data_IF_558705461133
#
_entry.id   IF_558705461133
#
_cell.length_a   1.000
_cell.length_b   1.000
_cell.length_c   1.000
_cell.angle_alpha   90.00
_cell.angle_beta   90.00
_cell.angle_gamma   90.00
#
_symmetry.space_group_name_H-M   'P 1'
#
loop_
_entity.id
_entity.type
_entity.pdbx_description
1 polymer ?
#
# COMPACT_ATOMS: atom_id res chain seq x y z
N UNK A 1 24.99 -22.61 -15.87
CA UNK A 1 24.62 -21.16 -15.69
C UNK A 1 24.76 -20.69 -13.96
N UNK A 2 25.96 -20.18 -13.48
CA UNK A 2 25.99 -19.47 -12.32
C UNK A 2 25.00 -19.01 -12.01
N UNK A 3 24.09 -19.37 -11.26
CA UNK A 3 23.10 -17.97 -10.36
C UNK A 3 24.21 -16.65 -9.73
N UNK A 4 23.91 -15.75 -10.05
CA UNK A 4 24.28 -14.34 -9.18
C UNK A 4 23.99 -14.65 -8.30
N UNK A 5 25.20 -14.21 -7.31
CA UNK A 5 25.53 -13.69 -5.99
C UNK A 5 25.24 -12.52 -5.75
N UNK A 6 23.89 -12.42 -5.06
CA UNK A 6 23.65 -11.32 -4.81
C UNK A 6 24.71 -10.43 -4.22
N UNK A 7 25.24 -9.27 -4.56
CA UNK A 7 26.27 -8.46 -4.03
C UNK A 7 25.96 -7.02 -3.45
N UNK A 8 24.62 -6.97 -3.16
CA UNK A 8 24.44 -5.74 -2.31
C UNK A 8 22.95 -6.27 -1.73
N UNK A 9 22.43 -6.27 -0.10
CA UNK A 9 20.76 -5.93 0.29
C UNK A 9 20.71 -4.47 -0.09
N UNK A 10 19.61 -4.15 -0.56
CA UNK A 10 18.84 -2.95 -0.26
C UNK A 10 17.49 -3.25 -0.09
N UNK A 11 17.23 -2.10 0.07
CA UNK A 11 15.44 -1.82 -0.01
C UNK A 11 14.56 -2.11 -1.16
N UNK A 12 13.86 -2.86 -0.69
CA UNK A 12 12.71 -3.10 -1.84
C UNK A 12 11.43 -2.44 -2.56
N UNK A 13 11.68 -2.24 -3.66
CA UNK A 13 10.18 -1.77 -4.23
C UNK A 13 8.95 -2.73 -4.71
N UNK A 14 8.29 -2.96 -3.96
CA UNK A 14 7.04 -4.07 -3.86
C UNK A 14 5.73 -3.77 -4.12
N UNK A 15 4.74 -4.04 -5.56
CA UNK A 15 3.91 -3.66 -5.72
C UNK A 15 2.89 -5.40 -6.05
N UNK A 16 1.92 -4.67 -5.16
CA UNK A 16 0.57 -5.58 -5.15
C UNK A 16 -0.73 -5.32 -5.95
N UNK A 17 -1.17 -5.97 -7.19
CA UNK A 17 -1.76 -5.34 -8.28
C UNK A 17 -2.50 -6.03 -8.58
N UNK A 18 -3.42 -6.17 -9.06
CA UNK A 18 -4.61 -6.95 -10.16
C UNK A 18 -5.95 -6.74 -9.33
N UNK A 19 -6.96 -7.24 -10.45
CA UNK A 19 -8.28 -7.44 -10.00
C UNK A 19 -8.84 -8.24 -9.10
N UNK A 20 -7.99 -9.13 -8.39
CA UNK A 20 -8.20 -10.31 -7.30
C UNK A 20 -8.02 -9.74 -5.51
N UNK A 21 -8.61 -10.46 -5.26
CA UNK A 21 -8.41 -10.18 -3.86
C UNK A 21 -6.82 -10.35 -3.04
N UNK A 22 -6.68 -9.94 -2.03
CA UNK A 22 -5.57 -10.57 -1.19
C UNK A 22 -4.13 -9.36 -0.73
N UNK A 23 -4.57 -8.11 -2.03
CA UNK A 23 -3.51 -7.33 -2.16
C UNK A 23 -3.13 -7.02 -0.61
N UNK A 24 -3.85 -5.89 -0.07
CA UNK A 24 -3.56 -5.52 1.13
C UNK A 24 -3.42 -7.01 2.49
N UNK A 25 -3.37 -7.75 2.24
CA UNK A 25 -3.52 -9.40 3.20
C UNK A 25 -2.48 -9.82 2.66
N UNK A 26 -1.81 -9.63 1.87
CA UNK A 26 -0.40 -9.67 1.43
C UNK A 26 0.79 -8.56 2.08
N UNK A 27 0.08 -7.50 1.92
CA UNK A 27 1.17 -6.39 2.44
C UNK A 27 1.47 -6.43 4.19
N UNK A 28 0.17 -6.74 4.66
CA UNK A 28 -0.38 -6.49 5.88
C UNK A 28 0.74 -8.29 6.57
N UNK A 29 0.81 -9.01 6.05
CA UNK A 29 1.44 -10.28 5.90
C UNK A 29 2.81 -9.99 5.80
N UNK A 30 3.19 -9.40 4.44
CA UNK A 30 4.64 -9.00 4.59
C UNK A 30 5.27 -7.94 6.23
N UNK A 31 4.38 -6.98 6.40
CA UNK A 31 4.79 -6.16 7.23
C UNK A 31 4.67 -7.40 8.84
N UNK A 32 4.10 -8.15 8.99
CA UNK A 32 3.98 -8.82 9.94
C UNK A 32 5.51 -9.39 10.44
N UNK A 33 5.76 -10.12 9.02
CA UNK A 33 7.06 -11.20 9.03
C UNK A 33 8.15 -9.61 8.99
N UNK A 34 8.23 -8.55 8.51
CA UNK A 34 9.08 -7.29 8.87
C UNK A 34 9.25 -7.27 10.47
N UNK A 35 8.16 -6.96 10.91
CA UNK A 35 8.19 -6.89 12.69
C UNK A 35 8.88 -7.98 13.52
N UNK A 36 8.06 -8.99 13.15
CA UNK A 36 9.05 -10.68 13.74
C UNK A 36 10.44 -11.25 13.22
N UNK A 37 11.53 -10.18 12.45
CA UNK A 37 12.85 -9.25 12.09
C UNK A 37 12.94 -8.68 12.70
N UNK A 38 12.40 -7.55 13.56
CA UNK A 38 13.17 -6.63 14.32
C UNK A 38 12.57 -5.39 13.52
N UNK A 39 12.06 -5.17 12.33
CA UNK A 39 11.53 -3.95 11.82
C UNK A 39 10.72 -3.29 11.78
N UNK A 40 10.76 -2.13 11.71
CA UNK A 40 9.72 -0.98 11.84
C UNK A 40 8.77 -0.87 10.81
N UNK A 41 7.61 -0.92 10.82
CA UNK A 41 6.30 -0.54 9.35
C UNK A 41 5.53 0.39 10.09
N UNK A 42 5.48 1.06 8.85
CA UNK A 42 4.39 2.13 8.79
C UNK A 42 3.29 1.74 7.83
N UNK A 43 2.31 1.70 8.02
CA UNK A 43 1.06 1.65 7.12
C UNK A 43 -0.06 2.40 6.66
N UNK A 44 0.34 3.38 5.72
CA UNK A 44 -0.76 4.22 5.08
C UNK A 44 -1.86 3.67 4.45
N UNK A 45 -3.51 4.38 4.80
CA UNK A 45 -4.19 3.21 4.09
C UNK A 45 -4.64 4.93 3.64
N UNK A 46 -4.75 4.74 2.30
CA UNK A 46 -5.06 6.30 1.77
C UNK A 46 -6.72 6.41 1.35
N UNK A 47 -7.28 5.56 0.62
CA UNK A 47 -8.66 5.04 0.30
C UNK A 47 -9.62 4.95 1.85
N UNK A 48 -9.17 3.61 2.73
CA UNK A 48 -9.94 3.56 3.44
C UNK A 48 -10.62 3.81 4.46
N UNK A 49 -12.03 4.96 4.63
CA UNK A 49 -12.63 5.64 5.82
C UNK A 49 -12.66 5.10 7.40
N UNK A 50 -13.42 5.76 7.58
CA UNK A 50 -13.57 5.48 9.54
C UNK A 50 -14.34 4.03 9.59
N UNK A 51 -14.65 3.09 8.50
CA UNK A 51 -14.94 2.09 9.42
C UNK A 51 -13.70 1.59 9.72
N UNK A 52 -14.28 0.35 11.00
CA UNK A 52 -13.33 -0.49 11.47
C UNK A 52 -13.15 -1.43 10.90
N UNK A 53 -11.64 -1.87 10.58
CA UNK A 53 -11.06 -3.53 10.05
C UNK A 53 -10.39 -3.89 10.71
N UNK A 54 -10.36 -5.01 10.76
CA UNK A 54 -10.06 -5.94 11.98
C UNK A 54 -8.41 -5.59 11.93
N UNK A 55 -7.69 -5.35 10.58
CA UNK A 55 -6.05 -5.20 10.90
C UNK A 55 -5.91 -3.76 11.48
N UNK A 56 -7.13 -3.02 12.30
CA UNK A 56 -6.40 -1.49 13.35
C UNK A 56 -6.38 -2.57 14.16
N UNK A 57 -7.04 -3.55 14.72
CA UNK A 57 -6.78 -4.47 16.04
C UNK A 57 -5.88 -5.09 16.29
N UNK A 58 -6.04 -5.84 15.20
CA UNK A 58 -4.86 -7.00 14.88
C UNK A 58 -3.07 -5.90 14.66
N UNK A 59 -2.97 -5.10 14.12
CA UNK A 59 -1.32 -4.68 14.50
C UNK A 59 -1.11 -4.05 16.13
N UNK A 60 -2.39 -3.87 16.85
CA UNK A 60 -2.16 -3.13 18.03
C UNK A 60 -1.06 -3.96 18.96
N UNK A 61 -0.78 -5.33 19.18
CA UNK A 61 0.20 -6.25 19.98
C UNK A 61 1.43 -5.26 19.63
N UNK A 62 1.78 -4.86 18.50
CA UNK A 62 3.35 -4.67 18.06
C UNK A 62 3.76 -3.46 18.38
N UNK A 63 2.66 -2.43 18.74
CA UNK A 63 2.92 -1.27 19.46
C UNK A 63 3.24 -0.46 18.55
N UNK A 64 5.02 0.25 18.98
CA UNK A 64 6.03 1.38 18.14
C UNK A 64 6.49 0.27 16.91
N UNK A 65 6.78 -0.85 16.72
CA UNK A 65 6.95 -1.38 15.56
C UNK A 65 5.94 -1.63 14.33
N UNK A 66 4.62 -1.65 14.75
CA UNK A 66 3.81 -1.85 13.72
C UNK A 66 2.70 -0.68 13.97
N UNK A 67 3.08 0.53 12.99
CA UNK A 67 2.01 1.49 12.87
C UNK A 67 1.20 1.53 11.78
N UNK A 68 -0.10 1.40 12.16
CA UNK A 68 -1.20 1.73 10.87
C UNK A 68 -2.40 2.85 10.98
N UNK A 69 -2.25 3.37 9.92
CA UNK A 69 -3.04 4.96 10.20
C UNK A 69 -4.14 5.04 8.71
N UNK A 70 -4.97 4.76 9.32
CA UNK A 70 -6.64 5.28 7.59
C UNK A 70 -5.92 6.70 7.68
N UNK A 71 -6.19 6.97 6.61
CA UNK A 71 -5.72 8.52 6.14
C UNK A 71 -7.20 9.11 5.16
N UNK A 72 -7.55 8.03 5.03
CA UNK A 72 -9.26 8.50 4.01
C UNK A 72 -10.35 8.28 4.26
N UNK A 73 -11.61 9.49 4.02
CA UNK A 73 -13.40 9.22 4.57
C UNK A 73 -13.97 7.92 4.19
N UNK A 74 -13.15 7.30 3.14
CA UNK A 74 -13.98 5.90 2.59
C UNK A 74 -14.10 5.77 0.95
N UNK A 75 -15.43 5.61 0.56
CA UNK A 75 -15.40 5.31 -0.91
C UNK A 75 -15.75 6.60 -1.81
N UNK A 76 -14.48 6.70 -2.34
CA UNK A 76 -14.26 7.76 -3.15
C UNK A 76 -15.16 7.25 -4.39
N UNK A 77 -16.13 8.16 -4.66
CA UNK A 77 -17.24 8.73 -5.41
C UNK A 77 -16.79 8.35 -6.96
N UNK A 78 -16.66 7.21 -7.48
CA UNK A 78 -15.98 7.36 -8.91
C UNK A 78 -17.23 7.28 -10.08
N UNK A 79 -17.49 8.29 -10.93
CA UNK A 79 -18.29 8.32 -11.83
C UNK A 79 -19.13 9.75 -11.87
N UNK A 80 -18.66 10.87 -10.32
CA UNK A 80 -19.03 12.04 -10.61
C UNK A 80 -17.98 12.60 -11.59
N UNK A 81 -18.89 13.96 -12.06
CA UNK A 81 -17.85 15.06 -12.96
C UNK A 81 -16.75 15.82 -12.57
N UNK A 82 -16.70 16.03 -11.33
CA UNK A 82 -15.40 16.55 -10.49
C UNK A 82 -15.21 15.42 -9.20
N UNK A 83 -13.80 14.97 -8.91
CA UNK A 83 -13.49 14.88 -7.67
C UNK A 83 -13.65 15.29 -6.35
N UNK A 84 -14.47 15.27 -5.40
CA UNK A 84 -14.38 16.03 -4.24
C UNK A 84 -13.08 16.77 -3.51
N UNK A 85 -12.90 17.93 -3.90
CA UNK A 85 -11.84 19.17 -2.99
C UNK A 85 -11.20 18.29 -1.65
N UNK A 86 -12.26 17.90 -0.80
CA UNK A 86 -12.13 17.05 0.46
C UNK A 86 -11.23 15.91 0.71
N UNK A 87 -11.22 15.27 -1.13
CA UNK A 87 -10.81 13.81 -0.53
C UNK A 87 -9.83 14.06 -1.75
N UNK A 88 -9.25 14.97 -2.15
CA UNK A 88 -8.23 15.58 -2.84
C UNK A 88 -6.74 16.06 -1.89
N UNK A 89 -7.65 16.81 -0.87
CA UNK A 89 -6.79 17.06 0.13
C UNK A 89 -6.58 16.15 1.07
N UNK A 90 -7.04 14.98 1.30
CA UNK A 90 -7.04 13.81 2.48
C UNK A 90 -6.00 13.45 1.36
N UNK A 91 -6.20 13.01 0.37
CA UNK A 91 -5.02 12.00 -0.33
C UNK A 91 -3.50 12.85 -0.45
N UNK A 92 -3.66 14.30 -0.47
CA UNK A 92 -2.51 15.46 -0.77
C UNK A 92 -1.81 15.08 0.64
N UNK A 93 -2.37 14.84 1.70
CA UNK A 93 -1.99 15.09 3.31
C UNK A 93 -1.45 13.51 3.27
N UNK A 94 -2.27 12.70 2.94
CA UNK A 94 -1.54 10.99 3.23
C UNK A 94 -0.24 10.76 2.30
N UNK A 95 -0.21 11.26 1.07
CA UNK A 95 0.96 11.17 0.48
C UNK A 95 2.17 12.87 1.32
N UNK A 96 1.69 13.23 1.47
CA UNK A 96 3.07 14.21 2.27
C UNK A 96 3.03 13.48 3.75
N UNK A 97 2.23 12.57 4.06
CA UNK A 97 3.08 11.95 5.33
C UNK A 97 3.71 10.63 5.02
N UNK A 98 3.61 9.70 3.85
CA UNK A 98 3.88 9.23 3.19
C UNK A 98 5.45 9.46 2.94
N UNK A 99 5.67 10.27 1.98
CA UNK A 99 6.86 11.06 1.62
C UNK A 99 7.78 11.49 2.73
N UNK A 100 7.08 12.25 3.60
CA UNK A 100 8.11 12.23 5.05
C UNK A 100 8.58 11.24 5.49
N UNK A 101 7.63 9.87 6.04
CA UNK A 101 8.13 8.76 6.30
C UNK A 101 9.30 7.79 5.76
N UNK A 102 8.87 8.09 4.12
CA UNK A 102 10.16 7.48 3.33
C UNK A 102 11.54 7.69 3.35
N UNK A 103 11.34 9.27 3.27
CA UNK A 103 12.69 9.87 3.32
C UNK A 103 13.06 9.96 4.57
N UNK A 104 12.35 9.96 5.27
CA UNK A 104 13.43 9.70 7.41
C UNK A 104 13.63 8.32 7.51
N UNK A 105 13.99 7.73 6.80
CA UNK A 105 14.52 6.16 7.08
C UNK A 105 14.16 6.21 8.49
N UNK A 106 13.46 6.57 9.47
CA UNK A 106 13.02 5.95 10.34
C UNK A 106 12.32 4.74 10.90
N UNK A 107 11.88 4.35 9.32
CA UNK A 107 10.72 2.90 9.05
C UNK A 107 11.78 2.36 8.03
N UNK A 108 11.82 0.93 8.65
CA UNK A 108 12.29 0.03 7.67
C UNK A 108 11.33 -0.83 6.42
N UNK A 109 9.88 -0.52 6.90
CA UNK A 109 8.65 -0.71 5.49
C UNK A 109 7.59 0.56 5.97
N UNK A 110 7.74 1.14 4.72
CA UNK A 110 6.33 1.62 4.49
C UNK A 110 5.77 1.20 3.60
N UNK A 111 4.46 1.04 3.86
CA UNK A 111 3.17 -0.04 2.95
C UNK A 111 2.01 1.39 2.80
N UNK A 112 2.13 1.52 1.48
CA UNK A 112 0.88 2.41 0.66
C UNK A 112 0.03 1.49 0.25
N UNK A 113 -0.74 1.52 1.46
CA UNK A 113 -2.84 0.63 1.13
C UNK A 113 -3.19 1.95 -0.10
N UNK A 114 -3.77 0.82 -1.17
CA UNK A 114 -4.35 1.68 -2.04
C UNK A 114 -3.87 3.06 -2.49
N UNK A 115 -2.87 2.67 -2.51
CA UNK A 115 -2.27 4.28 -3.52
C UNK A 115 -2.74 4.48 -4.93
N UNK A 116 -2.61 3.04 -5.90
CA UNK A 116 -2.47 2.88 -7.03
C UNK A 116 -4.25 3.30 -7.20
N UNK A 117 -5.09 3.34 -6.51
CA UNK A 117 -6.31 4.25 -6.81
C UNK A 117 -6.47 5.63 -6.71
N UNK A 118 -5.96 6.07 -5.69
CA UNK A 118 -5.48 7.50 -5.73
C UNK A 118 -4.93 7.68 -6.76
N UNK A 119 -3.91 7.38 -7.55
CA UNK A 119 -3.01 7.58 -8.34
C UNK A 119 -4.24 7.39 -9.88
N UNK A 120 -4.40 5.94 -9.94
CA UNK A 120 -5.47 6.07 -11.11
C UNK A 120 -6.71 6.76 -11.43
N UNK A 121 -7.09 7.35 -10.13
CA UNK A 121 -8.44 8.92 -10.40
C UNK A 121 -7.77 9.86 -10.34
N UNK A 122 -6.56 9.89 -10.96
CA UNK A 122 -5.66 11.28 -11.07
C UNK A 122 -5.77 12.43 -9.37
N UNK A 123 -5.82 11.72 -8.74
CA UNK A 123 -6.07 12.77 -7.25
C UNK A 123 -4.36 12.56 -6.89
N UNK A 124 -3.19 12.00 -7.46
CA UNK A 124 -1.82 11.50 -7.14
C UNK A 124 -1.25 11.54 -7.83
N UNK A 125 -0.01 12.42 -8.29
CA UNK A 125 0.26 12.49 -10.05
C UNK A 125 1.91 11.40 -9.50
N UNK A 126 1.71 10.27 -10.13
CA UNK A 126 2.86 8.94 -10.64
C UNK A 126 4.46 9.27 -10.37
N UNK A 127 4.54 10.93 -11.25
CA UNK A 127 5.66 10.88 -11.24
C UNK A 127 6.16 11.86 -9.72
N UNK A 128 5.67 12.39 -9.03
CA UNK A 128 6.15 12.29 -7.35
C UNK A 128 6.64 11.47 -7.19
N UNK A 129 5.43 10.20 -7.13
CA UNK A 129 5.58 9.52 -5.97
C UNK A 129 7.00 8.45 -6.45
N UNK A 130 7.02 8.29 -7.85
CA UNK A 130 8.29 7.26 -8.61
C UNK A 130 9.66 8.10 -8.08
N UNK A 131 9.72 9.48 -8.16
CA UNK A 131 10.88 10.11 -7.54
C UNK A 131 11.26 10.27 -5.93
N UNK A 132 9.86 10.09 -5.17
CA UNK A 132 10.55 10.09 -4.05
C UNK A 132 10.68 8.38 -3.60
N UNK A 133 9.93 7.59 -4.16
CA UNK A 133 10.85 6.06 -4.28
C UNK A 133 11.73 5.96 -4.61
N UNK A 134 12.43 6.84 -6.02
CA UNK A 134 13.62 6.47 -6.29
C UNK A 134 14.82 7.40 -4.65
N UNK A 135 14.20 8.23 -4.88
CA UNK A 135 15.04 9.09 -3.49
C UNK A 135 15.55 8.38 -2.42
N UNK A 136 14.56 7.63 -2.05
CA UNK A 136 14.56 7.02 -0.30
C UNK A 136 15.51 6.33 -0.01
N UNK A 137 15.91 6.82 1.33
CA UNK A 137 17.21 5.58 2.06
C UNK A 137 17.57 4.08 1.45
N UNK A 138 18.40 3.99 0.59
CA UNK A 138 19.16 3.09 0.42
C UNK A 138 18.07 0.99 0.76
N UNK A 139 17.91 1.21 2.48
CA UNK A 139 17.60 0.25 3.07
C UNK A 139 15.74 0.43 3.25
N UNK A 140 15.34 1.31 2.98
CA UNK A 140 13.91 1.62 3.03
C UNK A 140 13.08 0.36 2.21
N UNK A 141 12.80 -0.27 2.78
CA UNK A 141 11.47 -1.36 1.72
C UNK A 141 9.92 -0.40 1.55
N UNK A 142 9.57 -0.47 0.33
CA UNK A 142 8.21 0.29 0.11
C UNK A 142 7.46 -1.08 -0.59
N UNK A 143 6.22 -0.71 -0.12
CA UNK A 143 4.74 -2.04 -0.55
C UNK A 143 3.64 -0.84 -1.06
N UNK A 144 3.28 -1.02 -2.07
CA UNK A 144 2.19 -0.21 -2.96
C UNK A 144 1.00 -1.34 -2.98
N UNK A 145 -0.02 -1.09 -2.69
CA UNK A 145 -1.21 -1.68 -2.72
C UNK A 145 -2.30 -0.82 -3.97
N UNK A 146 -2.97 -2.19 -4.96
CA UNK A 146 -4.39 -1.04 -5.55
C UNK A 146 -4.48 -1.94 -6.68
N UNK A 147 -5.84 -1.83 -7.47
CA UNK A 147 -5.54 -2.18 -8.68
C UNK A 147 -5.12 -1.37 -9.73
N UNK A 148 -4.47 -1.65 -11.03
CA UNK A 148 -4.34 -0.70 -12.12
C UNK A 148 -2.95 0.25 -11.81
N UNK A 149 -1.57 -1.01 -10.93
CA UNK A 149 -0.48 -0.29 -11.11
C UNK A 149 -0.04 0.76 -12.19
N UNK A 150 0.51 2.08 -11.88
CA UNK A 150 0.90 2.75 -12.79
C UNK A 150 1.78 2.30 -13.42
N UNK A 151 2.17 2.35 -15.05
CA UNK A 151 3.37 1.55 -15.84
C UNK A 151 4.13 2.37 -15.05
N UNK A 152 4.48 3.49 -14.69
CA UNK A 152 5.70 4.46 -14.55
C UNK A 152 6.07 3.64 -13.15
N UNK A 153 5.54 3.15 -12.34
CA UNK A 153 5.14 2.80 -10.66
C UNK A 153 6.40 0.84 -10.99
N UNK A 154 5.55 0.50 -11.79
CA UNK A 154 5.83 -1.13 -12.06
C UNK A 154 7.15 -1.15 -13.00
N UNK A 155 7.77 -0.05 -13.68
CA UNK A 155 8.68 0.09 -14.28
C UNK A 155 10.20 0.51 -13.28
N UNK A 156 9.84 0.89 -11.91
CA UNK A 156 10.90 1.16 -11.42
C UNK A 156 10.98 0.25 -9.96
N UNK A 157 9.78 -0.74 -10.11
CA UNK A 157 9.83 -1.92 -8.88
C UNK A 157 10.37 -2.84 -9.28
N UNK A 158 10.94 -3.26 -8.06
CA UNK A 158 12.10 -4.79 -8.05
C UNK A 158 11.15 -5.83 -8.00
N UNK A 159 9.55 -5.91 -7.53
CA UNK A 159 9.47 -6.94 -7.61
C UNK A 159 7.35 -6.98 -7.82
N UNK A 160 6.98 -6.91 -8.99
CA UNK A 160 5.13 -6.57 -9.05
C UNK A 160 4.77 -8.14 -8.99
N UNK A 161 3.78 -8.47 -8.39
CA UNK A 161 2.28 -9.19 -8.18
C UNK A 161 1.32 -9.09 -8.50
N UNK A 162 0.85 -9.69 -9.39
CA UNK A 162 -0.65 -9.27 -9.93
C UNK A 162 -1.44 -10.72 -9.41
N UNK A 163 -2.67 -9.93 -8.55
CA UNK A 163 -3.62 -11.25 -8.00
C UNK A 163 -5.17 -11.15 -9.20
N UNK A 164 -5.23 -12.21 -9.81
CA UNK A 164 -5.45 -12.67 -10.81
C UNK A 164 -6.67 -12.91 -10.06
N UNK A 165 -8.39 -12.66 -10.05
CA UNK A 165 -9.62 -13.27 -9.74
C UNK A 165 -9.89 -14.78 -10.75
N UNK A 166 -9.59 -15.58 -10.26
CA UNK A 166 -9.94 -17.21 -10.50
C UNK A 166 -11.67 -17.09 -10.33
N UNK A 167 -12.32 -16.74 -9.66
CA UNK A 167 -13.45 -16.59 -8.61
C UNK A 167 -13.83 -15.83 -7.49
N UNK A 168 -14.77 -15.62 -7.29
CA UNK A 168 -14.70 -14.98 -5.94
C UNK A 168 -16.42 -14.92 -5.46
N UNK A 169 -16.16 -15.43 -4.31
CA UNK A 169 -17.28 -15.42 -3.03
C UNK A 169 -18.64 -14.77 -3.79
N UNK A 170 -18.55 -13.29 -4.21
CA UNK A 170 -19.60 -12.33 -4.14
C UNK A 170 -20.33 -12.44 -5.53
N UNK A 171 -19.40 -13.12 -6.74
CA UNK A 171 -20.12 -13.87 -7.76
C UNK A 171 -21.36 -14.82 -7.53
N UNK A 172 -21.53 -15.48 -6.39
CA UNK A 172 -22.26 -16.45 -5.63
C UNK A 172 -23.34 -15.77 -4.84
N UNK A 173 -23.04 -14.54 -4.42
CA UNK A 173 -24.24 -13.83 -3.55
C UNK A 173 -23.81 -13.89 -2.60
N UNK A 174 -22.41 -14.13 -1.78
CA UNK A 174 -22.00 -14.26 -1.08
C UNK A 174 -21.56 -13.15 -0.19
N UNK A 175 -21.93 -12.79 0.64
CA UNK A 175 -21.44 -10.91 1.15
C UNK A 175 -20.02 -11.08 1.99
N UNK A 176 -19.34 -9.85 1.94
CA UNK A 176 -17.77 -10.01 2.86
C UNK A 176 -18.15 -10.53 3.82
N UNK A 177 -17.20 -10.95 4.53
CA UNK A 177 -17.51 -11.97 5.95
C UNK A 177 -16.15 -11.40 6.98
N UNK A 178 -16.60 -10.63 8.10
CA UNK A 178 -15.71 -10.19 9.27
C UNK A 178 -14.74 -11.36 9.58
N UNK A 179 -13.42 -10.63 9.47
CA UNK A 179 -12.38 -11.51 9.95
C UNK A 179 -11.72 -12.17 8.42
N UNK A 180 -12.26 -12.20 7.29
CA UNK A 180 -11.97 -12.50 6.16
C UNK A 180 -11.57 -11.53 5.18
N UNK A 181 -12.52 -10.22 5.27
CA UNK A 181 -12.64 -8.95 4.23
C UNK A 181 -12.36 -7.96 5.17
N UNK A 182 -13.04 -7.91 6.34
CA UNK A 182 -13.05 -6.82 6.70
C UNK A 182 -12.44 -7.32 8.35
#
# INVERSE_FOLDING_TARGET
MTTPQPESRKGLILINTGPGKGKTTAALGTGLRAVGCGMKVLMLQFIKGSWHYGELDGVLPFGENFILKQMGRGFVKVGGAETDPEDLRLVEEAWEEARLAILSGDWDLVILDEINYAIGYGMLDPEKVATTLLERPEMVHVILTGRNAHAKLVEIADTVTEMREVKHAYQKGILAQRGIEF
#
